data_IF_737459451052
#
_entry.id   IF_737459451052
#
_cell.length_a   1.000
_cell.length_b   1.000
_cell.length_c   1.000
_cell.angle_alpha   90.00
_cell.angle_beta   90.00
_cell.angle_gamma   90.00
#
_symmetry.space_group_name_H-M   'P 1'
#
loop_
_entity.id
_entity.type
_entity.pdbx_description
1 polymer ?
#
# COMPACT_ATOMS: atom_id res chain seq x y z
N UNK A 1 11.72 5.29 -1.98
CA UNK A 1 11.30 4.38 -1.46
C UNK A 1 9.64 4.10 -2.41
N UNK A 2 9.24 2.96 -2.56
CA UNK A 2 7.93 2.75 -3.45
C UNK A 2 6.99 1.85 -1.99
N UNK A 3 5.52 2.80 -1.58
CA UNK A 3 5.12 2.19 -0.57
C UNK A 3 3.90 1.67 -1.27
N UNK A 4 3.50 0.68 -1.29
CA UNK A 4 2.09 -0.27 -1.57
C UNK A 4 1.39 0.05 -0.30
N UNK A 5 0.01 0.12 -0.95
CA UNK A 5 -0.97 0.37 -0.39
C UNK A 5 -2.65 -0.06 -0.81
N UNK A 6 -4.03 0.04 0.18
CA UNK A 6 -5.07 -0.90 -0.40
C UNK A 6 -6.01 0.50 -0.10
N UNK A 7 -7.03 0.91 -0.69
CA UNK A 7 -7.76 1.96 -0.57
C UNK A 7 -8.58 1.98 0.38
N UNK A 8 -9.26 0.72 1.16
CA UNK A 8 -10.46 0.50 1.59
C UNK A 8 -11.74 0.44 0.87
N UNK A 9 -11.65 0.75 -0.05
CA UNK A 9 -12.85 1.25 -1.34
C UNK A 9 -12.99 0.59 -2.43
N UNK A 10 -14.27 1.03 -2.97
CA UNK A 10 -14.56 0.15 -4.19
C UNK A 10 -14.19 0.88 -5.63
N UNK A 11 -14.02 1.41 -5.88
CA UNK A 11 -14.25 2.62 -6.88
C UNK A 11 -12.81 3.66 -7.28
N UNK A 12 -12.26 3.29 -8.56
CA UNK A 12 -11.04 4.52 -9.19
C UNK A 12 -11.68 5.78 -8.79
N UNK A 13 -13.19 6.14 -9.11
CA UNK A 13 -13.46 7.84 -9.37
C UNK A 13 -13.49 8.12 -7.91
N UNK A 14 -14.16 7.45 -7.27
CA UNK A 14 -14.74 7.50 -5.25
C UNK A 14 -13.27 8.15 -4.45
N UNK A 15 -12.23 6.75 -5.08
CA UNK A 15 -10.87 7.08 -4.31
C UNK A 15 -9.72 7.76 -4.65
N UNK A 16 -10.10 8.23 -6.26
CA UNK A 16 -9.98 9.83 -6.42
C UNK A 16 -10.05 11.46 -6.40
N UNK A 17 -11.60 10.67 -6.31
CA UNK A 17 -12.48 11.76 -5.42
C UNK A 17 -11.99 12.19 -4.19
N UNK A 18 -11.43 11.19 -3.13
CA UNK A 18 -11.58 11.86 -1.80
C UNK A 18 -9.92 11.91 -1.71
N UNK A 19 -8.43 11.35 -2.69
CA UNK A 19 -7.24 12.19 -2.56
C UNK A 19 -7.25 13.61 -2.79
N UNK A 20 -8.77 13.88 -3.88
CA UNK A 20 -8.09 15.53 -4.44
C UNK A 20 -8.95 16.16 -2.93
N UNK A 21 -9.46 15.58 -2.03
CA UNK A 21 -10.39 16.42 -1.04
C UNK A 21 -9.44 17.42 0.12
N UNK A 22 -9.42 18.27 -0.05
CA UNK A 22 -8.30 18.71 1.10
C UNK A 22 -8.68 18.83 2.27
N UNK A 23 -10.04 18.33 2.66
CA UNK A 23 -10.41 17.65 4.19
C UNK A 23 -10.24 16.50 4.55
N UNK A 24 -9.49 15.04 3.26
CA UNK A 24 -9.31 14.33 4.19
C UNK A 24 -7.85 14.03 4.45
N UNK A 25 -7.17 15.48 4.48
CA UNK A 25 -5.49 15.24 4.78
C UNK A 25 -4.71 14.30 4.51
N UNK A 26 -5.19 13.42 3.48
CA UNK A 26 -3.83 12.40 2.73
C UNK A 26 -3.93 12.62 1.35
N UNK A 27 -2.85 12.21 0.34
CA UNK A 27 -2.70 12.04 -0.60
C UNK A 27 -1.63 11.21 -1.40
N UNK A 28 -1.68 10.65 -2.45
CA UNK A 28 -1.17 9.36 -2.80
C UNK A 28 -0.36 9.89 -4.33
N UNK A 29 0.62 9.53 -4.76
CA UNK A 29 0.93 9.78 -6.03
C UNK A 29 0.53 8.87 -7.00
N UNK A 30 -0.25 7.43 -6.87
CA UNK A 30 -0.70 6.94 -7.94
C UNK A 30 -1.68 6.02 -7.50
N UNK A 31 -2.92 6.20 -8.24
CA UNK A 31 -4.21 5.00 -7.72
C UNK A 31 -3.99 3.97 -8.82
N UNK A 32 -4.40 2.99 -8.64
CA UNK A 32 -4.49 1.81 -9.28
C UNK A 32 -6.06 0.77 -9.47
N UNK A 33 -6.68 1.26 -10.31
CA UNK A 33 -7.89 0.76 -10.80
C UNK A 33 -8.56 -0.87 -10.87
N UNK A 34 -9.45 -1.41 -10.54
CA UNK A 34 -9.40 -3.04 -10.15
C UNK A 34 -9.66 -3.61 -11.59
N UNK A 35 -9.54 -2.32 -13.04
CA UNK A 35 -9.74 -2.79 -14.28
C UNK A 35 -7.82 -2.49 -14.85
N UNK A 36 -7.15 -2.02 -13.80
CA UNK A 36 -6.08 -1.78 -14.28
C UNK A 36 -5.39 -0.41 -14.57
N UNK A 37 -6.31 0.49 -14.62
CA UNK A 37 -6.30 1.97 -14.79
C UNK A 37 -5.18 2.59 -14.39
N UNK A 38 -4.52 3.48 -14.47
CA UNK A 38 -3.56 4.55 -13.53
C UNK A 38 -3.83 5.82 -13.62
N UNK A 39 -4.03 6.16 -12.55
CA UNK A 39 -4.49 7.64 -12.28
C UNK A 39 -3.35 8.53 -11.39
N UNK A 40 -2.59 9.28 -11.94
CA UNK A 40 -1.56 10.09 -10.89
C UNK A 40 -2.24 11.53 -10.15
N UNK A 41 -1.90 11.59 -8.92
CA UNK A 41 -2.94 12.91 -8.60
C UNK A 41 -1.63 13.67 -7.85
N UNK A 42 -0.35 13.38 -7.62
CA UNK A 42 0.55 14.07 -6.91
C UNK A 42 2.34 13.25 -8.01
N UNK A 43 2.21 14.60 -8.08
CA UNK A 43 3.87 14.43 -9.30
C UNK A 43 4.97 13.81 -8.59
N UNK A 44 5.84 12.99 -8.70
CA UNK A 44 6.83 12.42 -8.08
C UNK A 44 8.02 13.04 -7.34
N UNK A 45 8.07 14.22 -7.96
CA UNK A 45 9.17 15.40 -6.78
C UNK A 45 7.99 15.97 -5.63
N UNK A 46 6.95 15.88 -5.47
CA UNK A 46 5.97 16.75 -4.77
C UNK A 46 5.98 15.23 -3.45
N UNK A 47 5.85 16.02 -1.91
CA UNK A 47 5.56 15.29 -1.18
C UNK A 47 4.10 15.12 -0.98
N UNK A 48 3.90 13.57 -1.07
CA UNK A 48 2.08 12.91 -0.85
C UNK A 48 2.21 12.64 0.45
N UNK A 49 0.82 12.33 1.39
CA UNK A 49 1.05 12.22 2.37
C UNK A 49 -0.34 11.19 2.70
N UNK A 50 0.79 9.91 2.37
CA UNK A 50 0.22 8.32 2.38
C UNK A 50 0.79 7.77 3.43
N UNK A 51 1.80 8.04 4.28
CA UNK A 51 2.28 6.98 5.04
C UNK A 51 3.01 8.13 6.80
N UNK A 52 2.91 7.63 7.69
CA UNK A 52 2.96 7.93 8.73
C UNK A 52 1.75 9.54 9.04
N UNK A 53 1.91 9.32 10.15
CA UNK A 53 0.76 10.26 10.62
C UNK A 53 0.08 9.99 12.23
N UNK A 54 0.51 10.55 13.29
CA UNK A 54 0.34 10.34 15.03
C UNK A 54 -0.47 9.29 15.56
N UNK A 55 -1.08 9.02 16.63
CA UNK A 55 -1.94 8.53 17.46
C UNK A 55 -3.21 8.22 16.87
N UNK A 56 -3.56 7.32 16.33
CA UNK A 56 -5.66 6.67 15.70
C UNK A 56 -6.18 7.01 17.33
N UNK A 57 -7.40 7.63 16.51
CA UNK A 57 -8.39 7.86 17.76
C UNK A 57 -8.29 6.48 18.69
N UNK A 58 -8.48 6.86 19.96
CA UNK A 58 -8.37 6.10 20.98
C UNK A 58 -6.97 5.09 21.75
N UNK A 59 -6.15 5.42 21.01
CA UNK A 59 -4.53 5.21 20.68
C UNK A 59 -4.07 6.28 22.39
N UNK A 60 -3.73 5.43 23.63
CA UNK A 60 -2.38 5.70 24.21
C UNK A 60 -1.86 6.85 23.78
N UNK A 61 -1.07 7.89 24.70
CA UNK A 61 -0.37 8.72 24.36
C UNK A 61 1.22 7.87 24.43
N UNK A 62 1.69 6.78 24.48
CA UNK A 62 2.47 6.08 24.67
C UNK A 62 2.43 5.43 22.83
N UNK A 63 1.87 4.96 23.03
CA UNK A 63 1.84 4.20 21.65
C UNK A 63 1.88 5.97 20.35
N UNK A 64 1.18 6.59 20.57
CA UNK A 64 1.46 7.99 20.04
C UNK A 64 2.73 8.44 19.48
N UNK A 65 3.30 7.93 20.85
CA UNK A 65 5.09 8.80 21.22
C UNK A 65 5.85 8.09 20.37
N UNK A 66 5.88 6.47 20.38
CA UNK A 66 6.44 5.41 19.50
C UNK A 66 6.12 5.89 18.16
N UNK A 67 4.67 5.98 17.52
CA UNK A 67 4.76 6.00 16.08
C UNK A 67 5.86 7.57 15.65
N UNK A 68 5.00 8.97 16.48
CA UNK A 68 5.98 9.94 16.05
C UNK A 68 7.41 9.68 16.07
N UNK A 69 8.11 8.59 16.91
CA UNK A 69 9.47 9.03 16.85
C UNK A 69 10.11 7.67 15.72
N UNK A 70 9.37 6.83 15.04
CA UNK A 70 9.42 5.86 14.08
C UNK A 70 9.59 7.04 12.96
N UNK A 71 8.30 7.36 12.62
CA UNK A 71 8.21 8.45 11.71
C UNK A 71 8.88 9.36 11.16
N UNK A 72 9.82 10.01 12.32
CA UNK A 72 10.91 11.24 12.45
C UNK A 72 12.23 10.36 11.89
N UNK A 73 12.65 9.37 11.73
CA UNK A 73 13.34 8.57 11.56
C UNK A 73 13.24 7.96 10.21
N UNK A 74 11.96 7.39 9.62
CA UNK A 74 12.06 6.58 8.74
C UNK A 74 10.95 8.00 7.91
N UNK A 75 10.74 8.90 8.18
CA UNK A 75 9.76 10.17 7.40
C UNK A 75 9.47 9.47 6.39
N UNK A 76 8.99 8.73 5.69
CA UNK A 76 7.84 7.79 4.75
C UNK A 76 7.52 8.40 3.82
N UNK A 77 6.68 9.37 3.95
CA UNK A 77 5.87 10.69 3.23
C UNK A 77 7.03 11.24 2.47
N UNK A 78 8.03 12.00 2.94
CA UNK A 78 9.69 12.61 2.20
C UNK A 78 10.30 11.86 1.57
N UNK A 79 10.35 10.07 1.58
CA UNK A 79 11.36 9.71 0.79
C UNK A 79 10.68 8.64 0.27
N UNK A 80 9.37 8.59 -0.27
CA UNK A 80 8.72 7.65 -0.73
C UNK A 80 7.69 8.11 -1.63
N UNK A 81 7.32 7.38 -2.77
CA UNK A 81 6.10 7.15 -4.00
C UNK A 81 5.11 6.44 -3.13
N UNK A 82 3.86 6.60 -2.88
CA UNK A 82 2.76 5.98 -2.81
C UNK A 82 1.81 5.23 -4.16
N UNK A 83 1.66 4.26 -3.71
CA UNK A 83 0.49 3.66 -4.93
C UNK A 83 -0.61 2.97 -4.35
N UNK A 84 -1.69 3.47 -4.80
CA UNK A 84 -2.78 3.05 -4.15
C UNK A 84 -3.86 2.33 -4.92
N UNK A 85 -3.91 0.88 -4.74
CA UNK A 85 -4.43 0.10 -4.99
C UNK A 85 -5.86 -0.20 -4.72
N UNK A 86 -6.83 -0.05 -5.61
CA UNK A 86 -8.40 -0.24 -5.61
C UNK A 86 -8.93 -1.43 -5.04
N UNK A 87 -9.51 -1.40 -3.77
CA UNK A 87 -8.95 -2.60 -2.42
C UNK A 87 -9.95 -2.69 -1.54
N UNK A 88 -10.86 -2.83 -0.87
CA UNK A 88 -12.00 -3.43 0.16
C UNK A 88 -11.20 -3.96 1.24
N UNK A 89 -9.97 -4.37 1.20
CA UNK A 89 -9.35 -5.05 1.51
C UNK A 89 -9.90 -6.48 3.23
N UNK A 90 -10.11 -6.37 4.24
CA UNK A 90 -10.36 -7.66 4.99
C UNK A 90 -11.93 -7.80 4.52
N UNK A 91 -12.53 -8.46 4.53
CA UNK A 91 -13.96 -8.76 4.74
C UNK A 91 -14.58 -9.83 5.36
N UNK A 92 -15.73 -9.74 6.04
CA UNK A 92 -16.94 -10.67 6.58
C UNK A 92 -17.35 -11.66 5.81
N UNK A 93 -17.48 -12.68 6.30
CA UNK A 93 -18.09 -13.81 5.77
C UNK A 93 -19.89 -13.83 6.76
N UNK A 94 -20.89 -13.97 5.80
CA UNK A 94 -21.99 -13.87 6.89
C UNK A 94 -22.50 -15.32 5.51
N UNK A 95 -22.97 -15.91 5.84
CA UNK A 95 -23.37 -17.65 5.38
C UNK A 95 -22.65 -17.70 4.29
N UNK A 96 -23.42 -17.71 2.63
CA UNK A 96 -22.65 -17.82 1.60
C UNK A 96 -21.60 -16.76 0.89
N UNK A 97 -21.97 -15.46 1.34
CA UNK A 97 -21.62 -14.28 1.20
C UNK A 97 -20.48 -13.62 1.91
N UNK A 98 -19.75 -12.76 0.82
CA UNK A 98 -18.67 -11.63 1.51
C UNK A 98 -19.16 -10.35 1.84
N UNK A 99 -18.35 -9.98 2.26
CA UNK A 99 -18.98 -8.27 2.77
C UNK A 99 -18.35 -7.36 3.29
N UNK A 100 -18.03 -6.23 2.73
CA UNK A 100 -16.92 -5.42 2.69
C UNK A 100 -17.32 -4.46 4.50
N UNK A 101 -16.48 -3.47 4.67
CA UNK A 101 -16.82 -3.12 5.83
C UNK A 101 -17.92 -2.29 6.20
N UNK A 102 -18.44 -1.18 4.66
CA UNK A 102 -19.70 -0.34 4.76
C UNK A 102 -20.63 -1.36 4.70
N UNK A 103 -20.59 -2.73 4.64
CA UNK A 103 -21.62 -3.84 4.63
C UNK A 103 -22.24 -4.23 3.11
N UNK A 104 -21.55 -3.86 2.23
CA UNK A 104 -21.97 -4.19 0.91
C UNK A 104 -21.61 -5.31 0.52
N UNK A 105 -22.16 -6.39 -0.16
CA UNK A 105 -21.52 -7.28 -1.00
C UNK A 105 -20.08 -7.22 -1.41
N UNK A 106 -19.09 -8.20 -1.43
CA UNK A 106 -17.90 -7.94 -2.19
C UNK A 106 -17.96 -8.37 -3.44
N UNK A 107 -17.43 -7.02 -4.53
CA UNK A 107 -17.41 -7.46 -6.09
C UNK A 107 -15.98 -8.13 -6.11
N UNK A 108 -16.51 -9.20 -7.00
CA UNK A 108 -15.21 -9.87 -7.39
C UNK A 108 -14.80 -11.41 -6.40
N UNK A 109 -13.64 -11.62 -6.61
CA UNK A 109 -12.98 -12.82 -5.69
C UNK A 109 -12.62 -12.47 -4.35
N UNK A 110 -12.21 -13.48 -3.68
CA UNK A 110 -12.09 -13.50 -2.25
C UNK A 110 -11.23 -14.51 -2.06
N UNK A 111 -9.69 -14.20 -1.62
CA UNK A 111 -8.97 -14.89 -1.12
C UNK A 111 -8.61 -15.12 0.62
N UNK A 112 -9.02 -16.45 1.16
CA UNK A 112 -8.80 -17.05 2.48
C UNK A 112 -7.20 -17.27 2.83
N UNK A 113 -6.88 -15.82 3.89
CA UNK A 113 -5.45 -15.70 3.84
C UNK A 113 -5.29 -15.29 5.37
N UNK A 114 -4.54 -16.26 6.29
CA UNK A 114 -4.55 -16.17 7.79
C UNK A 114 -5.39 -16.21 8.74
N UNK A 115 -6.70 -17.10 7.85
CA UNK A 115 -7.71 -16.91 8.36
C UNK A 115 -8.80 -15.90 8.40
N UNK A 116 -8.28 -14.63 7.44
CA UNK A 116 -9.09 -13.10 7.10
C UNK A 116 -9.33 -13.84 5.55
N UNK A 117 -10.41 -13.49 5.12
CA UNK A 117 -11.13 -13.07 3.89
C UNK A 117 -10.47 -12.24 3.82
N UNK A 118 -10.03 -11.58 1.70
CA UNK A 118 -9.69 -10.73 1.46
C UNK A 118 -10.48 -10.44 0.04
N UNK A 119 -10.79 -9.13 -0.35
CA UNK A 119 -10.81 -8.95 -1.72
C UNK A 119 -9.70 -9.03 -2.60
N UNK A 120 -9.27 -10.31 -3.49
CA UNK A 120 -8.79 -10.53 -4.28
C UNK A 120 -8.44 -9.37 -5.21
N UNK A 121 -6.87 -9.08 -5.09
CA UNK A 121 -6.37 -8.35 -6.47
C UNK A 121 -6.47 -8.96 -8.29
N UNK A 122 -7.47 -8.27 -8.93
CA UNK A 122 -7.11 -8.86 -10.10
C UNK A 122 -5.62 -8.61 -10.97
N UNK A 123 -5.92 -9.76 -12.12
CA UNK A 123 -4.39 -9.86 -12.41
C UNK A 123 -4.30 -8.56 -13.35
N UNK A 124 -5.43 -7.44 -13.86
CA UNK A 124 -5.44 -6.43 -14.54
C UNK A 124 -4.17 -5.19 -13.60
N UNK A 125 -4.99 -4.93 -12.65
CA UNK A 125 -4.03 -4.83 -11.54
C UNK A 125 -2.64 -4.96 -11.18
N UNK A 126 -2.30 -6.04 -10.99
CA UNK A 126 -0.74 -6.99 -10.83
C UNK A 126 0.08 -6.37 -12.07
N UNK A 127 -0.72 -6.64 -13.38
CA UNK A 127 0.39 -5.82 -13.90
C UNK A 127 -0.06 -4.80 -14.89
N UNK A 128 -0.26 -4.24 -13.92
CA UNK A 128 -0.54 -2.54 -14.21
C UNK A 128 0.62 -1.84 -13.25
N UNK A 129 0.21 -2.70 -12.25
CA UNK A 129 1.48 -2.12 -10.97
C UNK A 129 3.05 -2.81 -11.00
N UNK A 130 3.08 -3.45 -11.48
CA UNK A 130 3.75 -4.25 -12.00
C UNK A 130 4.93 -3.26 -13.24
N UNK A 131 4.13 -2.79 -14.34
CA UNK A 131 4.34 -1.74 -15.36
C UNK A 131 4.90 -0.41 -14.35
N UNK A 132 3.96 -0.13 -14.21
CA UNK A 132 4.24 0.95 -12.89
C UNK A 132 5.70 1.32 -11.89
N UNK A 133 5.84 0.00 -10.91
CA UNK A 133 6.90 -0.09 -10.06
C UNK A 133 8.08 -0.32 -10.77
N UNK A 134 7.91 -0.75 -11.92
CA UNK A 134 9.50 -1.15 -13.21
C UNK A 134 9.55 0.16 -13.30
N UNK A 135 8.69 1.36 -14.35
CA UNK A 135 9.13 2.51 -14.28
C UNK A 135 9.50 3.28 -13.42
N UNK A 136 8.85 3.24 -12.17
CA UNK A 136 9.69 4.11 -10.50
C UNK A 136 10.78 3.65 -10.57
N UNK A 137 11.44 2.37 -10.37
CA UNK A 137 12.38 1.78 -10.08
C UNK A 137 13.50 2.54 -11.35
N UNK A 138 12.73 2.49 -12.35
CA UNK A 138 14.09 3.42 -13.63
C UNK A 138 14.25 4.38 -13.48
N UNK A 139 13.20 5.33 -13.12
CA UNK A 139 13.30 6.50 -13.51
C UNK A 139 13.61 7.11 -12.12
N UNK A 140 13.52 6.91 -10.99
CA UNK A 140 13.80 7.37 -9.78
C UNK A 140 15.63 6.24 -8.92
N UNK A 141 15.91 4.98 -9.54
CA UNK A 141 16.97 4.50 -9.18
C UNK A 141 16.43 3.86 -7.97
N UNK A 142 15.23 3.35 -7.89
CA UNK A 142 15.26 2.56 -6.39
C UNK A 142 15.29 1.06 -7.18
N UNK A 143 16.32 0.30 -6.06
CA UNK A 143 16.34 -0.98 -6.32
C UNK A 143 15.04 -2.07 -6.24
N UNK A 144 14.80 -3.18 -7.03
CA UNK A 144 14.12 -3.86 -7.00
C UNK A 144 14.36 -5.17 -5.85
N UNK A 145 13.91 -4.50 -4.89
CA UNK A 145 14.00 -5.32 -3.28
C UNK A 145 13.27 -5.27 -2.56
N UNK A 146 13.25 -6.21 -1.83
CA UNK A 146 12.24 -5.68 -0.19
C UNK A 146 13.09 -6.14 0.93
N UNK A 147 12.86 -4.79 1.99
CA UNK A 147 13.32 -5.12 3.34
C UNK A 147 13.61 -6.91 3.23
N UNK A 148 14.97 -6.86 5.04
CA UNK A 148 15.31 -8.40 4.81
C UNK A 148 14.27 -8.92 5.66
N UNK A 149 13.23 -8.29 5.97
CA UNK A 149 12.25 -8.94 6.57
C UNK A 149 11.14 -9.39 6.28
N UNK A 150 10.89 -9.04 5.30
CA UNK A 150 10.09 -8.99 3.68
C UNK A 150 9.03 -7.80 3.67
N UNK A 151 8.50 -7.84 2.49
CA UNK A 151 7.79 -6.34 2.17
C UNK A 151 6.66 -6.05 2.72
N UNK A 152 6.16 -6.92 3.67
CA UNK A 152 4.57 -6.82 4.64
C UNK A 152 5.07 -6.64 6.13
N UNK A 153 6.30 -6.85 6.37
CA UNK A 153 6.40 -7.07 8.06
C UNK A 153 6.86 -6.21 8.98
N UNK A 154 6.37 -5.47 9.79
CA UNK A 154 6.28 -4.84 11.10
C UNK A 154 7.90 -5.53 12.09
N UNK A 155 8.58 -4.72 11.99
CA UNK A 155 9.40 -4.83 13.14
C UNK A 155 9.79 -3.66 13.87
N UNK A 156 9.54 -3.33 15.40
CA UNK A 156 9.84 -1.91 16.07
C UNK A 156 11.13 -2.06 16.13
N UNK A 157 11.60 -2.43 16.07
CA UNK A 157 12.94 -2.51 16.01
C UNK A 157 13.96 -2.30 14.52
N UNK A 158 13.57 -2.08 13.72
CA UNK A 158 14.07 -2.03 12.47
C UNK A 158 14.22 -0.88 12.11
N UNK A 159 15.33 -0.80 12.08
CA UNK A 159 16.58 1.08 12.45
C UNK A 159 17.05 1.01 10.67
N UNK A 160 16.44 -0.38 9.73
CA UNK A 160 17.12 -0.28 8.56
C UNK A 160 16.25 0.52 7.78
N UNK A 161 15.02 0.18 8.28
CA UNK A 161 13.98 1.47 7.28
C UNK A 161 14.16 2.73 7.03
N UNK A 162 15.69 2.97 8.09
CA UNK A 162 15.86 4.82 8.07
C UNK A 162 16.52 4.89 6.25
N UNK A 163 17.23 4.12 6.36
CA UNK A 163 17.81 4.00 5.39
C UNK A 163 17.90 3.35 3.63
N UNK A 164 16.81 2.44 4.29
CA UNK A 164 16.02 1.60 2.97
C UNK A 164 15.95 1.75 1.84
N UNK A 165 15.85 1.35 0.66
CA UNK A 165 15.51 1.95 -0.67
C UNK A 165 15.27 0.53 -1.52
N UNK A 166 14.06 0.86 -2.18
CA UNK A 166 13.08 -0.62 -2.46
C UNK A 166 11.95 -0.42 -2.29
N UNK A 167 10.84 -1.59 -2.56
CA UNK A 167 9.65 -1.81 -2.22
C UNK A 167 9.02 -2.08 -1.15
N UNK A 168 8.49 -1.73 -0.16
CA UNK A 168 7.51 -2.09 0.51
C UNK A 168 6.09 -2.15 0.90
N UNK A 169 5.07 -2.55 1.81
CA UNK A 169 3.66 -2.64 2.10
C UNK A 169 3.96 -1.49 3.21
N UNK A 170 2.90 -0.69 3.47
CA UNK A 170 2.68 0.71 4.64
C UNK A 170 2.49 -0.42 5.41
N UNK A 171 2.11 -1.72 6.18
CA UNK A 171 2.20 -2.58 7.06
C UNK A 171 3.49 -2.84 7.73
N UNK A 172 4.32 -2.80 6.85
CA UNK A 172 6.17 -2.99 7.34
C UNK A 172 6.62 -1.66 7.68
N UNK A 173 5.50 -0.33 7.74
CA UNK A 173 6.42 0.82 8.22
C UNK A 173 5.32 0.90 9.53
N UNK A 174 4.24 0.45 9.44
CA UNK A 174 3.32 0.92 11.04
C UNK A 174 2.66 -0.51 11.20
N UNK A 175 3.13 -0.91 12.66
CA UNK A 175 1.57 -2.59 12.79
C UNK A 175 0.13 -2.15 12.82
N UNK A 176 -0.29 -0.58 13.06
CA UNK A 176 -1.67 -0.68 12.88
C UNK A 176 -2.24 -0.54 11.64
N UNK A 177 -0.98 -0.69 10.53
CA UNK A 177 -1.65 -0.89 8.87
C UNK A 177 -1.20 -2.05 8.53
N UNK A 178 -2.66 -2.56 8.00
CA UNK A 178 -2.66 -3.97 7.27
C UNK A 178 -2.49 -3.99 5.89
N UNK A 179 -2.14 -2.62 5.04
CA UNK A 179 -2.35 -2.70 3.31
C UNK A 179 -0.66 -2.58 3.13
N UNK A 180 -0.67 -3.32 2.07
CA UNK A 180 -1.53 -3.96 0.87
C UNK A 180 -1.94 -5.56 1.36
N UNK A 181 -2.13 -6.33 2.42
CA UNK A 181 -2.27 -7.11 2.60
C UNK A 181 -1.51 -8.69 2.78
N UNK A 182 -1.65 -9.03 3.63
CA UNK A 182 -1.22 -10.54 3.75
C UNK A 182 -1.09 -11.19 2.06
N UNK A 183 -1.94 -11.30 1.62
CA UNK A 183 -2.85 -11.75 0.69
C UNK A 183 -2.16 -11.19 -0.97
N UNK A 184 -1.64 -10.13 -0.68
CA UNK A 184 -0.95 -9.32 -1.85
C UNK A 184 0.64 -10.19 -2.76
N UNK A 185 0.52 -10.57 -3.68
CA UNK A 185 1.63 -11.31 -4.74
C UNK A 185 2.77 -10.92 -4.63
N UNK A 186 3.68 -10.53 -3.55
CA UNK A 186 5.00 -10.04 -3.79
C UNK A 186 6.08 -10.26 -4.78
N UNK A 187 5.37 -11.74 -5.28
CA UNK A 187 6.61 -12.28 -5.59
C UNK A 187 6.37 -12.00 -6.81
N UNK A 188 5.15 -12.11 -7.83
CA UNK A 188 4.62 -11.70 -9.01
C UNK A 188 4.98 -10.45 -9.18
N UNK A 189 5.04 -9.27 -8.21
CA UNK A 189 5.32 -8.20 -8.37
C UNK A 189 7.01 -7.92 -8.61
N UNK A 190 7.56 -8.81 -7.89
CA UNK A 190 8.75 -8.50 -7.83
C UNK A 190 9.56 -9.33 -8.79
N UNK A 191 8.98 -10.44 -9.45
CA UNK A 191 9.86 -11.11 -10.70
C UNK A 191 9.12 -10.40 -12.01
N UNK A 192 7.98 -9.54 -11.69
CA UNK A 192 7.75 -9.00 -13.16
C UNK A 192 8.66 -7.86 -12.91
N UNK A 193 8.92 -6.98 -12.34
CA UNK A 193 9.61 -5.70 -11.86
C UNK A 193 11.22 -6.14 -12.38
N UNK A 194 11.45 -7.21 -11.68
CA UNK A 194 13.26 -7.41 -12.45
C UNK A 194 12.94 -7.80 -13.91
N UNK A 195 12.29 -8.82 -14.08
CA UNK A 195 12.10 -9.10 -15.53
C UNK A 195 11.86 -8.10 -16.38
N UNK A 196 10.66 -6.71 -16.04
CA UNK A 196 11.14 -5.36 -16.80
C UNK A 196 12.28 -4.64 -16.81
N UNK A 197 13.08 -4.51 -15.59
CA UNK A 197 14.25 -4.20 -15.69
C UNK A 197 15.74 -4.98 -15.98
N UNK A 198 15.65 -6.14 -16.60
CA UNK A 198 16.63 -7.14 -17.34
C UNK A 198 17.26 -7.84 -16.30
N UNK A 199 16.85 -7.73 -15.41
CA UNK A 199 17.19 -8.08 -13.87
C UNK A 199 16.95 -9.55 -13.73
N UNK A 200 17.31 -11.02 -14.91
CA UNK A 200 17.26 -11.72 -14.47
C UNK A 200 18.33 -12.60 -13.25
#
# INVERSE_FOLDING_TARGET
MIVMHYTASGSTAGTVSWFMNPASKVSVHYVVGRDGEIVQLVKDECRAHHAGQGPLPGQSEEIGERRRKRNRIIQPNSRSLGIEMVNWGPLQKRGDKYYTWMGSECPGEVVLKNGTYWQAYTDSQLASVIQLVSHLCRKHNIPAQYPPLGPGTFDPDDKTLATFKGILGHSALDNQKRDPGPHFDWDRLLAGVRENLGQS
#
